data_IF_856691737515
#
_entry.id   IF_856691737515
#
_cell.length_a   1.000
_cell.length_b   1.000
_cell.length_c   1.000
_cell.angle_alpha   90.00
_cell.angle_beta   90.00
_cell.angle_gamma   90.00
#
_symmetry.space_group_name_H-M   'P 1'
#
loop_
_entity.id
_entity.type
_entity.pdbx_description
1 polymer ?
#
# COMPACT_ATOMS: atom_id res chain seq x y z
N UNK A 1 -4.17 -12.27 6.24
CA UNK A 1 -2.65 -12.29 7.35
C UNK A 1 -3.55 -12.05 8.28
N UNK A 2 -2.43 -12.51 9.83
CA UNK A 2 -3.14 -11.92 10.61
C UNK A 2 -1.91 -10.40 11.41
N UNK A 3 -2.58 -9.77 12.54
CA UNK A 3 -2.15 -8.87 13.04
C UNK A 3 -1.12 -8.65 13.27
N UNK A 4 -0.52 -9.53 14.28
CA UNK A 4 0.63 -9.91 15.07
C UNK A 4 1.88 -9.60 13.57
N UNK A 5 2.01 -10.64 12.07
CA UNK A 5 2.37 -10.77 11.01
C UNK A 5 2.31 -9.67 10.77
N UNK A 6 1.61 -8.80 10.46
CA UNK A 6 1.35 -7.40 9.88
C UNK A 6 2.09 -6.00 10.69
N UNK A 7 1.92 -6.26 11.58
CA UNK A 7 3.16 -5.94 12.27
C UNK A 7 4.69 -6.02 12.19
N UNK A 8 4.97 -7.00 12.26
CA UNK A 8 6.41 -7.20 11.93
C UNK A 8 6.47 -7.14 10.50
N UNK A 9 6.23 -7.02 9.82
CA UNK A 9 6.13 -6.55 8.29
C UNK A 9 6.11 -5.11 8.37
N UNK A 10 5.57 -4.44 8.97
CA UNK A 10 5.29 -2.99 9.06
C UNK A 10 6.81 -2.07 9.94
N UNK A 11 6.99 -3.04 10.77
CA UNK A 11 7.89 -2.64 11.57
C UNK A 11 9.35 -2.40 10.40
N UNK A 12 9.56 -3.77 10.02
CA UNK A 12 10.33 -3.46 8.64
C UNK A 12 10.10 -3.07 7.42
N UNK A 13 9.16 -2.34 7.51
CA UNK A 13 8.86 -0.98 6.45
C UNK A 13 8.91 0.01 6.52
N UNK A 14 8.81 -0.13 7.92
CA UNK A 14 8.87 1.87 8.56
C UNK A 14 10.39 2.08 8.45
N UNK A 15 11.84 1.93 8.63
CA UNK A 15 12.82 2.19 8.56
C UNK A 15 13.24 2.13 6.99
N UNK A 16 12.23 2.19 6.04
CA UNK A 16 12.74 2.42 4.44
C UNK A 16 11.73 3.77 3.65
N UNK A 17 10.24 3.86 4.59
CA UNK A 17 10.21 5.15 3.92
C UNK A 17 9.42 6.23 4.83
N UNK A 18 10.03 7.20 4.87
CA UNK A 18 10.08 8.45 5.76
C UNK A 18 8.66 9.07 5.77
N UNK A 19 7.71 8.83 5.02
CA UNK A 19 6.29 9.40 5.01
C UNK A 19 5.20 8.54 6.00
N UNK A 20 5.53 7.18 5.95
CA UNK A 20 5.27 5.93 6.77
C UNK A 20 5.87 6.29 7.98
N UNK A 21 7.00 6.85 8.74
CA UNK A 21 7.27 7.13 9.96
C UNK A 21 6.21 8.42 10.42
N UNK A 22 6.26 9.22 9.92
CA UNK A 22 5.62 10.51 10.20
C UNK A 22 4.41 10.55 10.74
N UNK A 23 3.31 8.81 10.35
CA UNK A 23 2.26 8.58 9.91
C UNK A 23 1.88 8.30 11.01
N UNK A 24 2.31 8.03 12.19
CA UNK A 24 2.54 8.14 14.09
C UNK A 24 1.85 6.72 13.88
N UNK A 25 1.82 5.70 12.88
CA UNK A 25 1.03 4.63 12.95
C UNK A 25 1.12 3.48 13.75
N UNK A 26 0.04 2.96 14.28
CA UNK A 26 -0.05 1.83 15.28
C UNK A 26 -1.19 0.59 14.45
N UNK A 27 -1.03 -0.61 14.54
CA UNK A 27 -1.58 -1.66 14.39
C UNK A 27 -2.16 -1.90 15.56
N UNK A 28 -3.70 -1.91 16.20
CA UNK A 28 -4.33 -2.01 17.43
C UNK A 28 -4.27 -3.69 16.89
N UNK A 29 -4.92 -4.24 18.48
CA UNK A 29 -5.16 -5.78 18.40
C UNK A 29 -6.38 -6.52 17.69
N UNK A 30 -7.12 -5.42 17.56
CA UNK A 30 -8.74 -5.69 16.98
C UNK A 30 -8.33 -5.18 15.49
N UNK A 31 -7.59 -5.32 15.00
CA UNK A 31 -7.87 -4.65 13.24
C UNK A 31 -7.82 -5.93 12.66
N UNK A 32 -8.82 -5.43 11.66
CA UNK A 32 -9.15 -6.54 10.61
C UNK A 32 -8.86 -6.13 9.36
N UNK A 33 -7.86 -7.17 8.86
CA UNK A 33 -7.00 -7.30 8.02
C UNK A 33 -7.55 -8.65 6.44
N UNK A 34 -7.44 -8.00 5.31
CA UNK A 34 -8.10 -8.24 4.68
C UNK A 34 -6.79 -8.35 3.37
N UNK A 35 -6.48 -9.46 2.76
CA UNK A 35 -5.10 -10.15 1.42
C UNK A 35 -6.00 -10.45 0.65
N UNK A 36 -5.80 -9.70 -0.80
CA UNK A 36 -5.78 -9.98 -2.10
C UNK A 36 -5.19 -10.27 -2.64
N UNK A 37 -4.43 -11.30 -3.65
CA UNK A 37 -3.79 -11.47 -5.11
C UNK A 37 -4.19 -10.50 -6.06
N UNK A 38 -3.14 -9.24 -6.24
CA UNK A 38 -3.35 -8.54 -7.76
C UNK A 38 -3.05 -8.64 -8.52
N UNK A 39 -3.02 -8.67 -9.86
CA UNK A 39 -1.72 -8.72 -10.79
C UNK A 39 -1.32 -7.15 -10.81
N UNK A 40 -0.14 -6.82 -11.67
CA UNK A 40 1.01 -5.73 -11.70
C UNK A 40 0.64 -4.92 -12.16
N UNK A 41 0.40 -5.89 -13.65
CA UNK A 41 -0.78 -5.05 -14.69
C UNK A 41 -2.06 -4.28 -14.77
N UNK A 42 -3.19 -5.14 -13.73
CA UNK A 42 -4.26 -4.82 -13.50
C UNK A 42 -4.39 -3.82 -12.55
N UNK A 43 -3.09 -3.58 -11.79
CA UNK A 43 -2.71 -2.08 -10.85
C UNK A 43 -2.63 -0.90 -11.74
N UNK A 44 -1.10 -1.58 -12.74
CA UNK A 44 -0.58 0.04 -13.51
C UNK A 44 -2.03 0.13 -14.73
N UNK A 45 -2.69 -0.74 -15.28
CA UNK A 45 -4.03 0.01 -16.16
C UNK A 45 -4.81 0.51 -14.90
N UNK A 46 -5.36 0.29 -14.11
CA UNK A 46 -5.88 1.11 -12.92
C UNK A 46 -5.28 2.60 -12.47
N UNK A 47 -3.53 2.74 -12.15
CA UNK A 47 -3.21 3.99 -11.58
C UNK A 47 -2.87 4.93 -12.45
N UNK A 48 -2.09 4.37 -13.69
CA UNK A 48 -2.26 4.99 -14.98
C UNK A 48 -3.50 5.99 -15.66
N UNK A 49 -4.85 4.96 -15.06
CA UNK A 49 -6.33 5.85 -15.62
C UNK A 49 -6.60 6.79 -14.65
N UNK A 50 -5.99 6.78 -13.31
CA UNK A 50 -6.17 7.42 -12.41
C UNK A 50 -5.51 8.94 -12.31
N UNK A 51 -4.11 8.75 -12.81
CA UNK A 51 -3.10 9.35 -12.68
C UNK A 51 -3.93 10.58 -13.96
N UNK A 52 -4.46 10.21 -15.03
CA UNK A 52 -4.43 10.87 -15.64
C UNK A 52 -6.03 11.66 -15.81
N UNK A 53 -6.63 11.29 -14.60
CA UNK A 53 -8.01 11.72 -13.88
C UNK A 53 -7.36 12.62 -12.47
N UNK A 54 -6.62 13.02 -11.86
CA UNK A 54 -5.87 13.68 -10.31
C UNK A 54 -6.13 14.41 -10.26
N UNK A 55 -5.81 15.53 -11.56
CA UNK A 55 -6.15 17.05 -11.60
C UNK A 55 -5.18 18.08 -10.58
N UNK A 56 -5.83 18.88 -10.72
CA UNK A 56 -4.79 19.77 -9.85
C UNK A 56 -4.18 19.16 -8.14
N UNK A 57 -4.50 18.30 -8.03
CA UNK A 57 -4.12 17.77 -6.42
C UNK A 57 -2.72 17.10 -7.04
N UNK A 58 -1.76 17.97 -6.57
CA UNK A 58 -0.63 17.92 -6.78
C UNK A 58 0.06 16.52 -6.06
N UNK A 59 0.03 16.52 -4.45
CA UNK A 59 0.22 15.67 -3.51
C UNK A 59 -0.19 14.29 -4.15
N UNK A 60 -1.38 14.31 -4.59
CA UNK A 60 -2.32 12.70 -4.73
C UNK A 60 -1.74 12.54 -6.49
N UNK A 61 -1.86 13.16 -7.48
CA UNK A 61 -0.87 13.03 -8.72
C UNK A 61 0.69 12.71 -8.21
N UNK A 62 1.29 13.19 -7.27
CA UNK A 62 2.61 12.83 -7.14
C UNK A 62 2.60 11.08 -6.43
N UNK A 63 2.10 11.02 -5.39
CA UNK A 63 1.90 9.51 -4.96
C UNK A 63 0.92 8.95 -5.93
N UNK A 64 0.47 9.09 -7.05
CA UNK A 64 0.13 7.90 -7.99
C UNK A 64 1.33 7.53 -9.21
N UNK A 65 2.00 8.70 -9.36
CA UNK A 65 3.11 8.25 -10.21
C UNK A 65 4.40 7.45 -9.44
N UNK A 66 4.55 7.50 -8.33
CA UNK A 66 5.04 7.19 -7.34
C UNK A 66 5.19 5.37 -7.42
N UNK A 67 3.87 5.25 -7.34
CA UNK A 67 3.01 3.94 -7.13
C UNK A 67 3.10 3.69 -8.59
N UNK A 68 2.99 4.30 -9.58
CA UNK A 68 3.27 3.82 -11.09
C UNK A 68 4.61 3.29 -11.30
N UNK A 69 5.19 4.23 -11.26
CA UNK A 69 6.51 3.85 -11.37
C UNK A 69 7.13 2.67 -10.76
N UNK A 70 6.71 2.53 -9.45
CA UNK A 70 6.97 1.52 -8.62
C UNK A 70 6.45 0.05 -9.46
N UNK A 71 5.21 -0.15 -9.96
CA UNK A 71 4.20 -1.17 -10.63
C UNK A 71 5.58 -1.18 -12.17
N UNK A 72 6.22 0.01 -12.47
CA UNK A 72 6.27 -0.55 -13.88
C UNK A 72 8.01 -1.04 -13.53
N UNK A 73 8.26 -1.15 -12.64
CA UNK A 73 10.11 -1.47 -12.12
C UNK A 73 9.44 -2.74 -11.56
N UNK A 74 8.86 -2.91 -11.11
CA UNK A 74 8.49 -4.33 -10.24
C UNK A 74 8.36 -5.57 -10.92
N UNK A 75 9.50 -6.69 -10.36
CA UNK A 75 9.78 -7.64 -11.32
C UNK A 75 8.33 -8.63 -11.55
N UNK A 76 7.80 -8.77 -10.33
CA UNK A 76 6.50 -10.19 -10.27
C UNK A 76 5.49 -9.83 -10.87
N UNK A 77 4.67 -10.58 -11.35
CA UNK A 77 3.37 -10.20 -12.43
C UNK A 77 2.73 -10.09 -10.96
N UNK A 78 2.73 -10.39 -9.67
CA UNK A 78 1.52 -10.55 -8.92
C UNK A 78 1.93 -10.30 -7.65
N UNK A 79 1.14 -9.64 -7.11
CA UNK A 79 1.09 -8.78 -5.75
C UNK A 79 0.78 -8.96 -5.02
N UNK A 80 0.69 -8.94 -3.35
CA UNK A 80 -0.38 -9.13 -2.45
C UNK A 80 -0.99 -7.39 -2.09
N UNK A 81 -2.21 -7.31 -2.49
CA UNK A 81 -2.64 -6.43 -1.92
C UNK A 81 -3.57 -6.69 -0.13
N UNK A 82 -2.85 -5.39 0.64
CA UNK A 82 -2.97 -5.65 1.97
C UNK A 82 -4.11 -4.84 2.53
N UNK A 83 -5.18 -4.96 2.93
CA UNK A 83 -5.99 -4.17 3.07
C UNK A 83 -6.28 -4.01 5.04
N UNK A 84 -5.98 -2.94 5.51
CA UNK A 84 -6.31 -2.82 6.56
C UNK A 84 -7.45 -1.86 7.09
N UNK A 85 -8.25 -2.13 8.74
CA UNK A 85 -9.30 -1.55 8.60
C UNK A 85 -9.12 -1.34 10.63
N UNK A 86 -9.12 -0.15 11.04
CA UNK A 86 -9.21 0.02 12.68
C UNK A 86 -10.83 -0.44 12.82
N UNK A 87 -10.76 -0.17 14.15
CA UNK A 87 -12.46 -0.60 14.53
C UNK A 87 -13.13 1.08 14.73
N UNK A 88 -11.74 2.03 14.63
CA UNK A 88 -12.34 3.91 14.49
C UNK A 88 -12.76 4.21 13.09
N UNK A 89 -12.73 3.18 12.21
CA UNK A 89 -12.95 2.98 10.54
C UNK A 89 -11.87 3.74 9.73
N UNK A 90 -10.61 3.61 10.32
CA UNK A 90 -9.59 4.30 9.46
C UNK A 90 -9.04 2.81 8.30
N UNK A 91 -9.51 2.94 7.06
CA UNK A 91 -8.41 2.38 6.29
C UNK A 91 -6.84 2.56 5.26
N UNK A 92 -6.17 1.71 5.77
CA UNK A 92 -4.90 1.62 5.26
C UNK A 92 -4.47 0.69 4.02
N UNK A 93 -4.07 1.50 3.23
CA UNK A 93 -3.67 -0.18 1.90
C UNK A 93 -1.96 -0.59 1.58
N UNK A 94 -1.58 -1.45 1.77
CA UNK A 94 -0.27 -1.77 0.95
C UNK A 94 -0.12 -2.68 0.00
N UNK A 95 0.91 -2.85 -0.70
CA UNK A 95 1.47 -3.85 -1.37
C UNK A 95 2.42 -4.01 -0.73
N UNK A 96 2.36 -5.38 -0.94
CA UNK A 96 3.09 -6.70 -0.33
C UNK A 96 3.74 -7.66 -1.02
N UNK A 97 4.66 -8.47 -1.77
CA UNK A 97 5.31 -9.10 -2.37
C UNK A 97 4.31 -10.91 -2.13
N UNK A 98 4.02 -11.43 -3.13
CA UNK A 98 3.51 -12.49 -3.76
C UNK A 98 3.21 -13.34 -2.75
N UNK A 99 4.26 -13.57 -1.79
CA UNK A 99 4.64 -14.46 -0.63
C UNK A 99 4.01 -13.54 0.52
N UNK A 100 3.33 -12.70 0.62
CA UNK A 100 2.90 -11.93 1.70
C UNK A 100 3.83 -12.01 3.07
N UNK A 101 5.11 -11.57 2.90
CA UNK A 101 6.63 -11.91 3.62
C UNK A 101 7.33 -10.32 3.77
N UNK A 102 6.77 -9.01 3.03
CA UNK A 102 7.32 -8.30 2.51
C UNK A 102 6.80 -6.66 2.51
N UNK A 103 6.26 -5.60 3.12
CA UNK A 103 5.78 -4.87 2.78
C UNK A 103 6.59 -4.22 1.63
N UNK A 104 5.77 -3.51 0.49
CA UNK A 104 6.70 -2.90 -0.69
C UNK A 104 6.19 -1.33 -1.02
N UNK A 105 5.25 -1.36 -0.63
CA UNK A 105 4.73 0.09 -1.11
C UNK A 105 3.27 0.08 0.04
N UNK A 106 3.42 1.67 0.66
CA UNK A 106 2.13 2.10 0.63
C UNK A 106 1.41 3.04 0.17
N UNK A 107 0.11 2.76 -0.15
CA UNK A 107 -0.73 3.17 -1.32
C UNK A 107 -1.61 4.46 -0.14
N UNK A 108 -0.83 5.33 -0.05
CA UNK A 108 -1.88 6.55 0.65
C UNK A 108 -2.21 7.54 -0.12
N UNK A 109 -3.09 7.09 -0.67
CA UNK A 109 -4.03 7.94 -2.14
C UNK A 109 -5.07 8.35 -1.50
N UNK A 110 -5.58 8.07 -0.21
CA UNK A 110 -6.83 8.28 0.28
C UNK A 110 -7.32 9.60 1.34
N UNK A 111 -5.92 10.39 1.20
CA UNK A 111 -5.92 11.21 1.78
C UNK A 111 -6.11 12.62 0.99
#
# INVERSE_FOLDING_TARGET
MDAPKLRELLSAYSTNDPDFQKSNWHVPDDAAIECGTVSRESLLHTYRRRLKRTGENHTLHTKTENLVAFLQDYPEEELTMVDYYTSEGEMRLFLANYECSRILFWMSMFK
#
